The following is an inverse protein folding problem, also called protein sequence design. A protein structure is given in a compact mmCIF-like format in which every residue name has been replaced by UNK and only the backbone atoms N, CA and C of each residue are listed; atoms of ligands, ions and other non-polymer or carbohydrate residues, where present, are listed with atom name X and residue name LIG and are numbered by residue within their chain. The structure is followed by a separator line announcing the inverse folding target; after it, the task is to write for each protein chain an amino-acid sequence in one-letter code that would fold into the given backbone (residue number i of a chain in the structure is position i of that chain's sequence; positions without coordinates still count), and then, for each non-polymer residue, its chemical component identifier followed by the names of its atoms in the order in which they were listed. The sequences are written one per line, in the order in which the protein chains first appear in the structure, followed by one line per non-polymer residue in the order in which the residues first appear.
data_IF_961709331206
#
_entry.id   IF_961709331206
#
_cell.length_a   1.000
_cell.length_b   1.000
_cell.length_c   1.000
_cell.angle_alpha   90.00
_cell.angle_beta   90.00
_cell.angle_gamma   90.00
#
_symmetry.space_group_name_H-M   'P 1'
#
loop_
_entity.id
_entity.type
_entity.pdbx_description
1 polymer ?
#
# COMPACT_ATOMS: atom_id res chain seq x y z
N UNK A 1 15.85 -15.97 6.48
CA UNK A 1 15.95 -14.97 5.40
C UNK A 1 15.84 -13.74 5.86
N UNK A 2 16.81 -12.83 5.49
CA UNK A 2 16.83 -11.22 5.99
C UNK A 2 15.25 -10.40 5.25
N UNK A 3 15.05 -10.65 3.68
CA UNK A 3 14.11 -10.13 3.31
C UNK A 3 12.49 -11.10 2.87
N UNK A 4 11.69 -9.94 2.90
CA UNK A 4 10.46 -10.54 2.89
C UNK A 4 9.77 -9.54 1.48
N UNK A 5 9.24 -10.57 0.51
CA UNK A 5 8.93 -9.45 -0.73
C UNK A 5 7.54 -10.07 -0.77
N UNK A 6 6.69 -9.15 -1.37
CA UNK A 6 5.26 -8.88 -1.97
C UNK A 6 4.98 -8.37 -3.32
N UNK A 7 4.98 -9.30 -4.11
CA UNK A 7 4.71 -8.79 -5.69
C UNK A 7 3.16 -8.52 -5.78
N UNK A 8 3.13 -7.63 -6.97
CA UNK A 8 2.35 -6.58 -6.71
C UNK A 8 1.02 -7.67 -7.41
N UNK A 9 1.29 -7.91 -8.72
CA UNK A 9 0.18 -9.47 -8.98
C UNK A 9 0.19 -10.66 -8.02
N UNK A 10 -1.17 -10.76 -7.36
CA UNK A 10 -1.31 -12.10 -6.64
C UNK A 10 -0.81 -13.62 -7.29
N UNK A 11 0.39 -13.96 -6.87
CA UNK A 11 1.14 -15.18 -7.06
C UNK A 11 0.72 -16.12 -5.87
N UNK A 12 -0.38 -15.98 -5.69
CA UNK A 12 -0.73 -17.32 -4.69
C UNK A 12 -1.55 -18.27 -5.67
N UNK A 13 -1.22 -19.92 -5.47
CA UNK A 13 -1.77 -20.62 -6.06
C UNK A 13 -3.31 -20.89 -5.44
N UNK A 14 -4.30 -20.67 -6.58
CA UNK A 14 -5.58 -20.65 -6.35
C UNK A 14 -5.88 -22.33 -5.80
N UNK A 15 -5.71 -23.21 -6.46
CA UNK A 15 -5.60 -24.63 -5.63
C UNK A 15 -5.29 -25.05 -4.09
N UNK A 16 -4.21 -23.79 -3.79
CA UNK A 16 -3.79 -24.26 -2.42
C UNK A 16 -4.60 -23.72 -1.29
N UNK A 17 -4.46 -24.11 -0.26
CA UNK A 17 -5.03 -23.84 1.03
C UNK A 17 -3.94 -22.54 1.52
N UNK A 18 -4.24 -21.05 2.10
CA UNK A 18 -3.44 -20.46 3.06
C UNK A 18 -2.24 -21.71 4.04
N UNK A 19 -3.09 -22.57 4.47
CA UNK A 19 -1.90 -23.55 5.15
C UNK A 19 -1.23 -24.02 4.03
N UNK A 20 -1.55 -24.33 3.10
CA UNK A 20 -0.21 -25.49 1.90
C UNK A 20 0.67 -24.15 1.07
N UNK A 21 -0.11 -23.11 1.19
CA UNK A 21 1.05 -21.96 0.55
C UNK A 21 1.76 -21.83 1.16
N UNK A 22 1.80 -21.08 2.78
CA UNK A 22 2.28 -20.53 3.35
C UNK A 22 3.49 -21.82 3.93
N UNK A 23 3.30 -23.17 4.08
CA UNK A 23 4.05 -24.30 4.80
C UNK A 23 5.03 -24.24 2.91
N UNK A 24 4.32 -24.12 1.48
CA UNK A 24 5.31 -24.54 0.51
C UNK A 24 6.52 -23.05 0.34
N UNK A 25 6.03 -21.92 0.35
CA UNK A 25 6.83 -21.15 1.07
C UNK A 25 7.80 -21.16 2.08
N UNK A 26 7.38 -21.75 3.05
CA UNK A 26 8.84 -21.59 4.12
C UNK A 26 9.98 -22.86 3.75
N UNK A 27 8.80 -23.98 3.19
CA UNK A 27 10.27 -25.27 2.45
C UNK A 27 11.24 -24.26 1.49
N UNK A 28 10.48 -23.46 0.18
CA UNK A 28 10.82 -22.61 -0.40
C UNK A 28 12.43 -21.81 0.11
N UNK A 29 12.11 -21.25 1.29
CA UNK A 29 12.92 -20.62 2.12
C UNK A 29 13.80 -21.06 2.86
N UNK A 30 14.30 -22.13 2.76
CA UNK A 30 14.94 -23.38 3.55
C UNK A 30 14.64 -23.68 4.91
N UNK A 31 13.23 -23.19 5.20
CA UNK A 31 12.71 -22.76 6.27
C UNK A 31 12.67 -24.17 7.28
N UNK A 32 13.15 -24.68 8.57
CA UNK A 32 13.03 -26.03 9.14
C UNK A 32 11.19 -26.60 9.36
N UNK A 33 10.98 -27.79 8.96
CA UNK A 33 9.45 -28.14 9.19
C UNK A 33 8.61 -27.65 10.83
N UNK A 34 9.79 -27.79 11.66
CA UNK A 34 9.69 -27.39 13.74
C UNK A 34 8.45 -25.68 12.84
N UNK A 35 9.87 -24.98 12.32
CA UNK A 35 8.96 -23.48 12.15
C UNK A 35 8.23 -22.92 11.41
N UNK A 36 8.16 -23.48 10.34
CA UNK A 36 7.02 -23.54 9.62
C UNK A 36 5.52 -23.76 10.11
N UNK A 37 5.63 -25.00 10.95
CA UNK A 37 4.75 -25.48 11.78
C UNK A 37 4.45 -24.84 12.80
N UNK A 38 5.29 -23.90 13.10
CA UNK A 38 4.60 -22.38 14.53
C UNK A 38 4.39 -21.37 13.87
N UNK A 39 5.55 -20.96 13.00
CA UNK A 39 5.35 -19.81 12.72
C UNK A 39 3.33 -19.66 11.83
N UNK A 40 3.40 -20.76 10.62
CA UNK A 40 2.57 -20.73 9.62
C UNK A 40 0.62 -20.11 10.38
N UNK A 41 0.06 -21.07 11.15
CA UNK A 41 -0.59 -20.61 12.16
C UNK A 41 -0.54 -19.08 12.63
N UNK A 42 0.33 -19.05 13.01
CA UNK A 42 0.91 -17.39 13.89
C UNK A 42 0.46 -16.49 12.83
N UNK A 43 1.31 -16.13 11.79
CA UNK A 43 1.00 -15.39 10.75
C UNK A 43 -0.55 -15.38 10.31
N UNK A 44 -1.44 -16.76 10.08
CA UNK A 44 -2.33 -16.50 9.63
C UNK A 44 -3.31 -15.74 10.13
N UNK A 45 -3.34 -16.04 12.24
CA UNK A 45 -3.99 -15.24 12.89
C UNK A 45 -3.61 -13.79 12.95
N UNK A 46 -2.48 -13.22 12.70
CA UNK A 46 -1.75 -11.99 12.46
C UNK A 46 -2.90 -11.41 10.91
N UNK A 47 -2.92 -11.96 10.00
CA UNK A 47 -3.64 -11.49 9.19
C UNK A 47 -5.20 -12.26 9.01
N UNK A 48 -5.73 -12.04 10.14
CA UNK A 48 -7.39 -12.75 10.54
C UNK A 48 -7.82 -13.64 8.75
N UNK A 49 -7.08 -14.82 8.97
CA UNK A 49 -7.11 -15.91 8.02
C UNK A 49 -6.79 -16.99 8.70
N UNK A 50 -6.94 -17.09 9.54
CA UNK A 50 -6.91 -18.29 10.48
C UNK A 50 -7.79 -19.12 10.49
N UNK A 51 -9.47 -18.85 10.50
CA UNK A 51 -10.64 -19.26 10.28
C UNK A 51 -10.76 -19.83 9.10
N UNK A 52 -10.14 -19.28 7.40
CA UNK A 52 -9.88 -19.93 6.43
C UNK A 52 -9.11 -20.59 5.99
N UNK A 53 -8.12 -21.38 7.02
CA UNK A 53 -7.02 -21.43 6.18
C UNK A 53 -6.88 -23.25 5.87
N UNK A 54 -7.99 -23.57 5.63
CA UNK A 54 -8.37 -24.84 5.16
C UNK A 54 -9.12 -24.69 3.64
N UNK A 55 -9.73 -23.52 3.41
CA UNK A 55 -9.96 -23.30 2.57
C UNK A 55 -10.04 -22.62 1.15
N UNK A 56 -9.51 -23.42 -0.09
CA UNK A 56 -9.04 -22.74 -1.20
C UNK A 56 -8.73 -21.06 -1.82
N UNK A 57 -7.54 -21.05 -1.71
CA UNK A 57 -7.47 -19.43 -2.12
C UNK A 57 -8.06 -19.11 -3.25
N UNK A 58 -8.49 -19.83 -4.15
CA UNK A 58 -9.09 -19.44 -4.81
C UNK A 58 -10.20 -18.59 -4.85
N UNK A 59 -11.06 -19.18 -3.78
CA UNK A 59 -12.14 -18.65 -3.49
C UNK A 59 -12.73 -17.15 -2.30
N UNK A 60 -11.04 -16.77 -2.54
CA UNK A 60 -11.23 -15.87 -2.02
C UNK A 60 -11.35 -14.18 -2.42
N UNK A 61 -11.96 -13.30 -1.47
CA UNK A 61 -11.82 -11.94 -2.39
C UNK A 61 -10.31 -11.27 -2.52
N UNK A 62 -10.51 -10.10 -2.88
CA UNK A 62 -8.86 -9.26 -3.08
C UNK A 62 -8.25 -9.05 -2.14
N UNK A 63 -9.10 -8.50 -0.60
CA UNK A 63 -8.40 -8.39 0.48
C UNK A 63 -8.01 -9.44 0.84
N UNK A 64 -8.74 -10.61 0.58
CA UNK A 64 -8.36 -11.92 1.75
C UNK A 64 -7.19 -12.60 0.81
N UNK A 65 -6.94 -12.44 -0.62
CA UNK A 65 -5.81 -12.68 -1.05
C UNK A 65 -4.33 -11.53 -1.52
N UNK A 66 -4.72 -10.71 -0.34
CA UNK A 66 -3.82 -9.21 -0.38
C UNK A 66 -3.25 -9.71 0.93
N UNK A 67 -3.78 -10.23 2.15
CA UNK A 67 -4.00 -10.45 3.92
C UNK A 67 -2.80 -11.89 3.55
N UNK A 68 -2.94 -12.98 2.28
CA UNK A 68 -1.96 -14.27 2.52
C UNK A 68 -0.93 -13.74 1.54
N UNK A 69 -0.70 -12.63 0.70
CA UNK A 69 0.47 -12.31 0.53
C UNK A 69 1.09 -12.04 1.07
N UNK A 70 0.76 -10.84 2.24
CA UNK A 70 1.48 -10.38 3.33
C UNK A 70 2.00 -11.71 4.15
N UNK A 71 1.04 -12.30 4.67
CA UNK A 71 1.25 -13.27 5.59
C UNK A 71 2.98 -13.79 5.09
N UNK A 72 2.55 -14.19 3.49
CA UNK A 72 4.19 -14.49 2.65
C UNK A 72 4.72 -13.98 2.91
N UNK A 73 4.81 -12.35 2.98
CA UNK A 73 5.93 -11.81 2.82
C UNK A 73 6.87 -11.85 4.21
N UNK A 74 6.38 -11.75 5.50
CA UNK A 74 6.27 -12.08 6.83
C UNK A 74 7.05 -13.41 7.09
N UNK A 75 6.74 -14.50 6.12
CA UNK A 75 7.48 -15.41 6.57
C UNK A 75 8.90 -15.84 6.74
N UNK A 76 9.18 -16.02 7.92
CA UNK A 76 10.76 -16.49 8.30
C UNK A 76 11.25 -15.44 9.23
N UNK A 77 10.41 -14.59 9.49
CA UNK A 77 10.56 -13.16 10.20
C UNK A 77 11.34 -12.36 10.00
N UNK A 78 11.56 -11.81 8.30
CA UNK A 78 12.43 -10.93 7.69
C UNK A 78 12.50 -9.62 8.65
N UNK A 79 13.72 -9.02 8.86
CA UNK A 79 14.06 -7.50 8.95
C UNK A 79 13.46 -6.11 7.86
N UNK A 80 13.82 -7.07 6.75
CA UNK A 80 13.10 -5.97 5.61
C UNK A 80 12.19 -6.78 4.90
N UNK A 81 11.27 -5.91 4.80
CA UNK A 81 10.03 -6.17 3.82
C UNK A 81 9.69 -5.22 2.52
N UNK A 82 9.78 -5.73 1.58
CA UNK A 82 9.02 -4.75 0.28
C UNK A 82 7.93 -5.32 -0.14
N UNK A 83 6.74 -4.28 -0.19
CA UNK A 83 5.84 -4.37 -0.61
C UNK A 83 5.10 -3.75 -2.27
N UNK A 84 5.13 -4.49 -2.73
CA UNK A 84 4.53 -3.55 -3.88
C UNK A 84 3.08 -3.33 -4.14
N UNK A 85 2.17 -2.30 -4.00
CA UNK A 85 1.50 -2.13 -4.51
C UNK A 85 0.24 -2.61 -3.39
N UNK A 86 0.63 -3.14 -1.89
CA UNK A 86 -0.21 -3.49 -1.46
C UNK A 86 -1.61 -3.44 -1.00
N UNK A 87 -2.06 -2.17 -1.35
CA UNK A 87 -3.68 -2.13 -1.52
C UNK A 87 -4.34 -1.97 -2.92
N UNK A 88 -3.79 -2.00 -3.64
CA UNK A 88 -4.59 -1.69 -5.24
C UNK A 88 -5.35 -2.53 -5.26
N UNK A 89 -6.63 -1.70 -6.00
CA UNK A 89 -7.55 -2.44 -6.09
C UNK A 89 -8.43 -3.42 -5.22
N UNK A 90 -8.35 -2.71 -4.10
CA UNK A 90 -9.18 -2.69 -2.53
C UNK A 90 -10.25 -1.91 -2.43
N UNK A 91 -11.31 -2.21 -2.10
CA UNK A 91 -12.47 -1.54 -1.68
C UNK A 91 -11.71 -0.40 0.02
N UNK A 92 -12.15 0.69 0.09
CA UNK A 92 -12.14 1.66 1.19
C UNK A 92 -11.64 0.96 2.45
N UNK A 93 -13.15 -0.29 2.73
CA UNK A 93 -12.41 -0.77 4.65
C UNK A 93 -11.34 -1.79 4.15
N UNK A 94 -10.85 -2.73 3.20
CA UNK A 94 -10.14 -3.39 3.39
C UNK A 94 -8.90 -2.99 2.56
N UNK A 95 -8.62 -1.64 2.21
CA UNK A 95 -7.76 -0.63 2.23
C UNK A 95 -6.75 -0.37 3.85
N UNK A 96 -8.10 0.11 4.75
CA UNK A 96 -7.52 0.68 5.55
C UNK A 96 -7.19 -0.44 6.88
N UNK A 97 -7.66 -1.73 6.36
CA UNK A 97 -6.91 -2.82 7.06
C UNK A 97 -5.66 -3.48 6.96
N UNK A 98 -5.50 -3.15 5.25
CA UNK A 98 -4.40 -3.99 5.29
C UNK A 98 -2.71 -2.76 5.63
N UNK A 99 -3.37 -1.08 5.90
CA UNK A 99 -2.65 0.27 6.43
C UNK A 99 -2.71 -0.46 7.92
N UNK A 100 -3.07 -0.96 8.72
CA UNK A 100 -3.34 -1.20 10.17
C UNK A 100 -2.17 -2.22 10.47
N UNK A 101 -2.53 -3.46 9.09
CA UNK A 101 -1.43 -4.22 9.80
C UNK A 101 0.06 -4.11 9.16
N UNK A 102 0.29 -3.37 7.90
CA UNK A 102 1.58 -3.21 7.35
C UNK A 102 1.96 -2.16 8.41
N UNK A 103 1.57 -0.84 9.21
CA UNK A 103 1.79 -0.64 10.18
C UNK A 103 2.27 -1.21 11.34
N UNK A 104 1.38 -2.22 11.77
CA UNK A 104 1.35 -3.05 13.44
C UNK A 104 3.05 -3.49 12.61
N UNK A 105 3.20 -4.22 11.44
CA UNK A 105 4.66 -4.60 10.72
C UNK A 105 5.89 -3.82 10.86
N UNK A 106 5.22 -2.82 10.84
CA UNK A 106 6.94 -1.64 10.71
C UNK A 106 7.22 -1.22 12.25
N UNK A 107 6.85 -1.82 13.39
CA UNK A 107 7.40 -1.65 14.40
C UNK A 107 8.47 -2.21 15.02
N UNK A 108 8.88 -3.20 14.27
CA UNK A 108 10.20 -4.10 14.24
C UNK A 108 10.67 -4.34 13.25
N UNK A 109 10.48 -3.82 12.27
CA UNK A 109 11.09 -4.10 10.94
C UNK A 109 11.24 -2.58 10.01
N UNK A 110 11.99 -2.56 8.93
CA UNK A 110 12.19 -1.88 7.63
C UNK A 110 11.22 -2.13 6.76
N UNK A 111 9.82 -1.93 6.34
CA UNK A 111 8.87 -1.65 5.73
C UNK A 111 9.23 -0.79 4.04
N UNK A 112 9.16 -1.37 3.47
CA UNK A 112 9.65 -0.66 2.30
C UNK A 112 7.87 -0.38 1.07
N UNK A 113 7.53 0.47 1.03
CA UNK A 113 6.49 0.24 0.19
C UNK A 113 6.78 1.11 -1.21
N UNK A 114 6.46 0.69 -2.68
CA UNK A 114 6.26 0.94 -3.62
C UNK A 114 4.68 1.26 -4.00
N UNK A 115 4.29 2.41 -4.12
CA UNK A 115 2.88 2.87 -4.18
C UNK A 115 2.64 4.02 -4.91
N UNK A 116 1.55 4.17 -6.07
CA UNK A 116 1.25 5.79 -6.46
C UNK A 116 0.01 6.11 -5.64
N UNK A 117 -0.28 4.98 -4.50
CA UNK A 117 -1.24 5.66 -3.88
C UNK A 117 -1.20 6.92 -2.79
N UNK A 118 -1.34 7.95 -2.88
CA UNK A 118 -0.58 9.23 -2.04
C UNK A 118 -1.22 8.76 -0.58
N UNK A 119 -2.80 8.79 -0.19
CA UNK A 119 -3.58 8.32 0.93
C UNK A 119 -2.63 7.18 2.04
N UNK A 120 -2.33 6.41 1.15
CA UNK A 120 -1.49 5.05 1.98
C UNK A 120 -0.15 5.60 2.33
N UNK A 121 0.58 6.22 1.19
CA UNK A 121 1.70 7.05 1.91
C UNK A 121 1.81 8.12 3.09
N UNK A 122 0.61 8.69 3.39
CA UNK A 122 0.31 10.43 4.38
C UNK A 122 0.50 8.93 5.34
N UNK A 123 -0.62 7.98 5.20
CA UNK A 123 -0.96 7.37 6.67
C UNK A 123 0.49 6.40 7.19
N UNK A 124 0.95 6.05 6.61
CA UNK A 124 1.90 4.70 6.77
C UNK A 124 3.17 4.90 6.62
N UNK A 125 3.76 6.30 6.16
CA UNK A 125 4.98 6.52 5.55
C UNK A 125 5.55 7.83 6.57
N UNK A 126 6.99 7.17 7.06
CA UNK A 126 7.92 8.23 8.09
C UNK A 126 8.99 8.79 7.06
N UNK A 127 9.01 8.44 5.73
CA UNK A 127 9.93 8.96 4.78
C UNK A 127 9.47 8.15 3.66
N UNK A 128 9.38 9.86 2.48
CA UNK A 128 9.21 9.28 1.52
C UNK A 128 10.24 9.51 0.43
N UNK A 129 10.32 8.77 -1.03
CA UNK A 129 11.67 8.67 -1.69
C UNK A 129 10.58 8.96 -2.84
N UNK A 130 11.02 9.80 -3.60
CA UNK A 130 9.36 10.48 -4.85
C UNK A 130 10.57 10.16 -6.13
N UNK A 131 10.21 9.12 -6.87
CA UNK A 131 11.14 8.91 -8.26
C UNK A 131 10.79 9.48 -9.18
N UNK A 132 11.27 9.87 -10.29
CA UNK A 132 10.83 10.71 -11.51
C UNK A 132 11.98 9.87 -12.53
N UNK A 133 11.44 9.15 -13.68
CA UNK A 133 12.46 8.67 -14.84
C UNK A 133 13.54 7.88 -14.26
N UNK A 134 13.25 6.87 -13.14
CA UNK A 134 14.61 6.34 -12.41
C UNK A 134 15.44 7.05 -11.41
N UNK A 135 15.14 7.89 -11.31
CA UNK A 135 16.41 9.25 -10.52
C UNK A 135 15.58 9.35 -9.64
N UNK A 136 16.00 9.39 -7.51
CA UNK A 136 15.90 10.55 -6.59
C UNK A 136 15.55 12.00 -7.12
N UNK A 137 14.17 12.31 -6.82
CA UNK A 137 14.06 13.84 -6.92
C UNK A 137 13.76 14.39 -5.71
N UNK A 138 13.26 13.99 -4.59
CA UNK A 138 13.16 13.64 -3.07
C UNK A 138 13.35 13.14 -2.34
N UNK A 139 13.69 13.14 -1.47
CA UNK A 139 13.77 11.81 -0.43
C UNK A 139 13.73 12.73 1.17
N UNK A 140 12.38 12.80 2.03
CA UNK A 140 12.02 13.47 3.09
C UNK A 140 10.66 12.95 3.90
N UNK A 141 10.75 13.33 5.25
CA UNK A 141 9.35 13.24 5.84
C UNK A 141 8.45 13.63 5.22
N UNK A 142 7.20 13.30 5.00
CA UNK A 142 5.76 13.83 4.45
C UNK A 142 5.13 15.28 5.06
N UNK A 143 5.70 16.20 5.87
CA UNK A 143 5.56 17.11 6.34
C UNK A 143 6.82 18.10 5.89
N UNK A 144 7.67 17.87 5.43
CA UNK A 144 8.70 18.51 4.78
C UNK A 144 8.22 18.68 3.67
N UNK A 145 8.01 17.25 2.82
CA UNK A 145 7.24 17.19 1.48
C UNK A 145 5.98 18.51 0.88
N UNK A 146 5.60 18.60 2.04
CA UNK A 146 4.13 19.23 1.85
C UNK A 146 4.80 20.82 2.06
N UNK A 147 5.88 21.02 2.74
CA UNK A 147 6.01 22.70 2.96
C UNK A 147 6.61 22.99 1.58
N UNK A 148 6.97 22.54 1.04
CA UNK A 148 8.27 22.65 -0.39
C UNK A 148 7.13 23.16 -1.45
N UNK A 149 5.92 22.87 -1.03
CA UNK A 149 4.57 23.22 -1.95
C UNK A 149 3.94 24.25 -1.06
N UNK A 150 4.21 24.74 -0.08
CA UNK A 150 3.30 25.48 0.78
C UNK A 150 3.67 26.69 0.03
N UNK A 151 2.28 27.67 -0.24
CA UNK A 151 2.21 29.10 -0.42
C UNK A 151 2.02 28.97 -2.36
N UNK A 152 2.17 27.81 -3.07
CA UNK A 152 1.92 27.13 -4.13
C UNK A 152 0.87 26.91 -5.37
N UNK A 153 0.35 26.14 -3.46
CA UNK A 153 -1.47 25.61 -3.74
C UNK A 153 -1.97 26.32 -3.48
N UNK A 154 -3.44 27.02 -4.35
CA UNK A 154 -4.29 28.01 -3.99
C UNK A 154 -5.70 27.15 -4.67
N UNK A 155 -6.71 27.51 -3.54
CA UNK A 155 -8.06 27.33 -4.33
C UNK A 155 -9.09 28.58 -4.66
N UNK A 156 -9.32 28.64 -5.76
CA UNK A 156 -9.56 29.52 -6.11
C UNK A 156 -11.67 28.97 -6.25
N UNK A 157 -12.34 29.87 -6.11
CA UNK A 157 -13.67 29.79 -6.18
C UNK A 157 -14.29 30.45 -7.63
N UNK A 158 -15.11 30.13 -8.32
CA UNK A 158 -15.28 30.50 -9.68
C UNK A 158 -16.32 29.75 -10.33
N UNK A 159 -17.45 30.62 -11.29
CA UNK A 159 -18.33 30.15 -12.23
C UNK A 159 -17.71 29.46 -13.32
N UNK A 160 -18.86 28.50 -14.19
CA UNK A 160 -18.18 27.26 -14.81
C UNK A 160 -17.57 28.13 -15.96
N UNK A 161 -17.94 28.90 -16.58
CA UNK A 161 -17.39 29.63 -18.10
C UNK A 161 -16.20 30.79 -18.00
N UNK A 162 -15.87 30.41 -16.41
CA UNK A 162 -14.33 30.84 -16.27
C UNK A 162 -13.29 29.48 -16.34
N UNK A 163 -14.00 28.78 -16.40
CA UNK A 163 -13.00 27.37 -15.79
C UNK A 163 -11.83 27.58 -16.94
N UNK A 164 -12.14 27.84 -18.11
CA UNK A 164 -11.11 27.86 -19.58
C UNK A 164 -9.62 28.81 -19.38
N UNK A 165 -10.81 30.23 -18.74
CA UNK A 165 -9.34 31.03 -18.35
C UNK A 165 -8.63 31.09 -17.47
N UNK A 166 -8.81 29.93 -16.51
CA UNK A 166 -8.70 29.54 -15.03
C UNK A 166 -7.30 28.59 -15.72
N UNK A 167 -7.91 27.33 -16.79
CA UNK A 167 -6.88 26.36 -16.69
C UNK A 167 -5.51 26.47 -17.95
N UNK A 168 -5.81 28.04 -18.81
CA UNK A 168 -4.73 28.46 -19.55
C UNK A 168 -3.51 29.42 -18.83
N UNK A 169 -3.89 30.07 -17.27
CA UNK A 169 -3.15 30.80 -16.35
C UNK A 169 -2.74 30.42 -15.33
N UNK A 170 -3.05 28.96 -15.29
CA UNK A 170 -2.46 28.11 -14.12
C UNK A 170 -2.68 26.89 -14.37
N UNK A 171 -1.75 26.02 -13.92
CA UNK A 171 -1.82 24.50 -13.72
C UNK A 171 -2.72 23.92 -12.90
N UNK A 172 -3.84 23.67 -13.27
CA UNK A 172 -5.07 23.53 -12.35
C UNK A 172 -5.19 21.38 -12.28
N UNK A 173 -5.10 21.36 -10.40
CA UNK A 173 -4.80 19.95 -10.34
C UNK A 173 -6.31 19.52 -9.67
N UNK A 174 -6.66 19.70 -9.32
CA UNK A 174 -8.64 19.23 -9.30
C UNK A 174 -9.66 20.42 -9.44
N UNK A 175 -10.89 20.22 -9.86
CA UNK A 175 -12.13 20.73 -10.13
C UNK A 175 -12.77 19.69 -8.78
N UNK A 176 -13.75 20.69 -8.43
CA UNK A 176 -14.88 19.90 -7.15
C UNK A 176 -15.94 21.13 -7.18
N UNK A 177 -16.82 20.49 -8.00
CA UNK A 177 -18.35 21.67 -7.94
C UNK A 177 -19.28 22.01 -6.78
N UNK A 178 -18.99 22.94 -6.42
CA UNK A 178 -19.80 23.11 -5.16
C UNK A 178 -21.14 23.63 -5.35
N UNK A 179 -22.34 24.31 -4.53
CA UNK A 179 -23.74 24.58 -4.71
C UNK A 179 -23.68 25.56 -5.64
N UNK A 180 -22.91 26.36 -5.68
CA UNK A 180 -23.00 28.05 -6.31
C UNK A 180 -22.04 28.29 -7.70
N UNK A 181 -20.56 27.55 -7.20
CA UNK A 181 -19.02 27.70 -7.26
C UNK A 181 -18.70 26.52 -7.96
N UNK A 182 -17.57 26.38 -8.77
CA UNK A 182 -16.99 25.70 -8.77
C UNK A 182 -15.18 25.89 -8.03
N UNK A 183 -14.94 25.37 -7.01
CA UNK A 183 -13.48 25.39 -6.15
C UNK A 183 -12.60 24.14 -7.07
N UNK A 184 -11.30 25.12 -7.84
CA UNK A 184 -10.96 24.83 -8.48
C UNK A 184 -9.32 24.67 -7.72
N UNK A 185 -8.47 23.79 -7.52
CA UNK A 185 -7.29 23.78 -7.42
C UNK A 185 -6.10 24.44 -8.72
N UNK A 186 -5.12 25.13 -7.97
CA UNK A 186 -4.44 25.30 -9.20
C UNK A 186 -2.97 25.26 -8.25
N UNK A 187 -1.93 25.08 -9.04
CA UNK A 187 -0.67 24.76 -8.71
C UNK A 187 0.06 26.62 -9.05
N UNK A 188 1.18 27.54 -8.63
CA UNK A 188 1.41 28.22 -8.96
C UNK A 188 3.04 27.97 -9.11
N UNK A 189 3.41 28.43 -10.69
CA UNK A 189 4.89 27.97 -10.96
C UNK A 189 5.81 28.77 -10.00
#
# INVERSE_FOLDING_TARGET
SILGYMPQHNAAYSSFTPKQFLSYIGSLKGMEKKDIQSQVPMLLKSVNLYESMNRKIGTFSGGMKQRIMLAQALLGDPKVIILDEPTAGLDPKERIRIRNLVSSFALNRIVIIATHVVSDVEFIAKEIVLLKKGKIVHHDTPDVLCKMIEHRVYEIYSDIDKLDEISRKFEVCNIQKGMDKLAIRVLLN
#
